data_IF_466853258610
#
_entry.id   IF_466853258610
#
_cell.length_a   1.000
_cell.length_b   1.000
_cell.length_c   1.000
_cell.angle_alpha   90.00
_cell.angle_beta   90.00
_cell.angle_gamma   90.00
#
_symmetry.space_group_name_H-M   'P 1'
#
loop_
_entity.id
_entity.type
_entity.pdbx_description
1 polymer ?
#
# COMPACT_ATOMS: atom_id res chain seq x y z
N UNK A 1 16.82 -1.01 2.55
CA UNK A 1 15.54 -1.22 2.70
C UNK A 1 15.55 -2.16 3.86
N UNK A 2 14.65 -2.41 5.22
CA UNK A 2 14.92 -3.31 6.40
C UNK A 2 13.47 -3.58 6.57
N UNK A 3 13.32 -5.14 6.93
CA UNK A 3 12.03 -5.01 7.73
C UNK A 3 12.08 -4.92 9.24
N UNK A 4 11.21 -4.33 10.17
CA UNK A 4 11.34 -4.15 11.55
C UNK A 4 9.88 -4.21 11.76
N UNK A 5 9.96 -4.67 13.12
CA UNK A 5 8.31 -5.61 13.34
C UNK A 5 8.12 -6.65 14.17
N UNK A 6 6.99 -7.14 14.32
CA UNK A 6 6.30 -8.51 14.14
C UNK A 6 4.46 -8.19 14.09
N UNK A 7 4.13 -9.70 13.50
CA UNK A 7 2.86 -10.00 13.62
C UNK A 7 2.41 -8.91 14.77
N UNK A 8 0.60 -7.89 14.17
CA UNK A 8 0.44 -8.31 12.94
C UNK A 8 1.13 -6.59 12.63
N UNK A 9 2.43 -6.25 13.09
CA UNK A 9 2.64 -4.82 12.66
C UNK A 9 4.18 -4.84 11.99
N UNK A 10 4.35 -4.43 11.17
CA UNK A 10 5.73 -4.68 10.37
C UNK A 10 5.85 -3.09 9.71
N UNK A 11 7.10 -2.88 9.37
CA UNK A 11 7.49 -1.53 9.05
C UNK A 11 8.88 -1.71 8.21
N UNK A 12 8.62 -1.40 6.95
CA UNK A 12 9.58 -1.15 6.35
C UNK A 12 11.10 -0.20 6.06
N UNK A 13 11.63 0.17 6.41
CA UNK A 13 12.52 1.43 6.56
C UNK A 13 13.18 1.32 5.55
N UNK A 14 13.76 2.47 5.01
CA UNK A 14 14.19 3.06 4.04
C UNK A 14 13.96 2.39 2.93
N UNK A 15 12.54 2.83 2.53
CA UNK A 15 11.96 2.11 1.54
C UNK A 15 11.89 3.58 0.53
N UNK A 16 12.68 3.26 -0.39
CA UNK A 16 13.44 4.17 -1.23
C UNK A 16 13.33 3.23 -2.94
N UNK A 17 12.45 3.00 -3.26
CA UNK A 17 12.21 2.59 -4.70
C UNK A 17 11.38 3.44 -5.67
N UNK A 18 12.23 3.33 -6.76
CA UNK A 18 11.57 3.78 -8.06
C UNK A 18 9.93 3.22 -8.34
N UNK A 19 9.36 4.13 -9.28
CA UNK A 19 8.41 3.35 -9.62
C UNK A 19 7.95 2.01 -9.88
N UNK A 20 9.17 1.99 -10.65
CA UNK A 20 8.97 0.04 -11.31
C UNK A 20 9.10 -0.72 -10.19
N UNK A 21 10.13 -0.59 -9.66
CA UNK A 21 10.40 -1.23 -8.54
C UNK A 21 9.57 -1.63 -7.57
N UNK A 22 8.37 -0.21 -7.45
CA UNK A 22 7.81 -0.05 -6.31
C UNK A 22 6.03 -0.95 -6.71
N UNK A 23 6.16 -0.77 -7.96
CA UNK A 23 5.53 -1.47 -8.48
C UNK A 23 5.14 -3.23 -8.26
N UNK A 24 6.00 -4.02 -8.26
CA UNK A 24 7.04 -4.41 -8.31
C UNK A 24 6.80 -5.67 -6.85
N UNK A 25 7.39 -4.43 -6.22
CA UNK A 25 6.99 -4.90 -4.36
C UNK A 25 5.56 -4.98 -3.94
N UNK A 26 4.93 -3.79 -4.28
CA UNK A 26 3.38 -4.03 -4.01
C UNK A 26 2.58 -5.31 -4.16
N UNK A 27 2.88 -6.02 -5.67
CA UNK A 27 2.32 -7.42 -6.01
C UNK A 27 3.28 -8.48 -5.46
N UNK A 28 4.13 -7.98 -4.76
CA UNK A 28 4.47 -8.87 -3.45
C UNK A 28 3.35 -9.68 -2.73
N UNK A 29 2.72 -8.56 -2.09
CA UNK A 29 1.31 -8.41 -1.14
C UNK A 29 0.23 -9.48 -1.71
N UNK A 30 -0.02 -9.50 -2.76
CA UNK A 30 -1.33 -9.78 -3.36
C UNK A 30 -0.86 -11.29 -4.36
N UNK A 31 -2.00 -11.95 -4.33
CA UNK A 31 -2.10 -13.41 -5.11
C UNK A 31 -3.11 -13.13 -6.13
N UNK A 32 -3.42 -14.11 -7.13
CA UNK A 32 -4.55 -14.18 -8.81
C UNK A 32 -5.24 -13.66 -8.09
N UNK A 33 -6.21 -14.13 -6.81
CA UNK A 33 -7.38 -13.81 -6.35
C UNK A 33 -7.76 -12.62 -5.42
N UNK A 34 -6.60 -11.67 -5.31
CA UNK A 34 -6.40 -10.50 -4.38
C UNK A 34 -6.41 -9.05 -5.35
N UNK A 35 -7.37 -8.44 -4.94
CA UNK A 35 -7.01 -6.94 -5.87
C UNK A 35 -6.22 -5.86 -4.75
N UNK A 36 -5.13 -5.34 -5.46
CA UNK A 36 -4.66 -3.83 -4.68
C UNK A 36 -5.95 -2.53 -4.56
N UNK A 37 -6.23 -2.24 -4.17
CA UNK A 37 -7.27 -1.35 -3.73
C UNK A 37 -6.77 -0.33 -3.15
N UNK A 38 -6.85 1.31 -3.91
CA UNK A 38 -6.66 2.53 -3.68
C UNK A 38 -8.03 3.16 -3.17
N UNK A 39 -7.72 4.12 -2.05
CA UNK A 39 -8.71 4.73 -1.74
C UNK A 39 -8.53 6.32 -2.72
N UNK A 40 -9.58 7.00 -2.99
CA UNK A 40 -9.85 8.12 -4.10
C UNK A 40 -11.01 8.93 -3.46
N UNK A 41 -10.91 10.22 -2.83
CA UNK A 41 -12.04 11.11 -2.19
C UNK A 41 -12.66 11.62 -3.17
N UNK A 42 -13.94 11.14 -3.33
CA UNK A 42 -14.56 12.39 -3.76
C UNK A 42 -14.63 14.09 -4.17
N UNK A 43 -14.10 14.57 -3.27
CA UNK A 43 -13.17 16.46 -3.33
C UNK A 43 -12.41 16.13 -4.37
N UNK A 44 -11.60 15.44 -4.30
CA UNK A 44 -10.52 15.81 -4.92
C UNK A 44 -10.73 15.69 -6.61
N UNK A 45 -11.69 14.50 -6.93
CA UNK A 45 -12.42 14.66 -8.30
C UNK A 45 -13.46 15.60 -9.14
N UNK A 46 -13.25 16.91 -8.34
CA UNK A 46 -13.87 18.32 -8.64
C UNK A 46 -12.92 18.77 -9.26
N UNK A 47 -11.56 18.95 -9.11
CA UNK A 47 -10.28 19.63 -9.39
C UNK A 47 -9.71 19.04 -10.14
N UNK A 48 -9.46 17.45 -10.47
CA UNK A 48 -8.47 16.86 -11.23
C UNK A 48 -8.86 16.77 -12.34
N UNK A 49 -7.79 16.76 -13.85
CA UNK A 49 -7.83 16.60 -15.04
C UNK A 49 -8.98 15.51 -15.24
N UNK A 50 -9.04 15.91 -16.57
CA UNK A 50 -10.25 14.84 -17.44
C UNK A 50 -9.97 13.24 -16.78
N UNK A 51 -8.92 13.00 -17.77
CA UNK A 51 -7.92 11.87 -18.20
C UNK A 51 -7.76 10.91 -16.69
N UNK A 52 -7.45 11.79 -15.74
CA UNK A 52 -7.56 11.20 -14.00
C UNK A 52 -8.88 10.36 -13.70
N UNK A 53 -9.33 11.73 -13.68
CA UNK A 53 -11.05 11.26 -13.23
C UNK A 53 -11.31 10.14 -14.12
N UNK A 54 -11.39 10.23 -15.41
CA UNK A 54 -11.99 9.49 -16.01
C UNK A 54 -11.25 7.70 -15.98
N UNK A 55 -9.92 7.71 -15.19
CA UNK A 55 -8.93 6.79 -15.17
C UNK A 55 -9.32 6.17 -13.30
N UNK A 56 -10.02 7.15 -12.61
CA UNK A 56 -10.55 6.58 -11.22
C UNK A 56 -12.01 6.09 -11.24
N UNK A 57 -12.67 6.80 -11.98
CA UNK A 57 -14.14 6.24 -12.39
C UNK A 57 -14.41 4.57 -12.77
N UNK A 58 -13.50 4.51 -13.97
CA UNK A 58 -13.64 3.14 -14.89
C UNK A 58 -12.73 2.38 -14.21
N UNK A 59 -12.16 2.35 -13.39
CA UNK A 59 -11.36 1.42 -12.09
C UNK A 59 -12.44 1.33 -11.05
N UNK A 60 -12.92 1.80 -10.73
CA UNK A 60 -13.74 2.20 -9.19
C UNK A 60 -14.65 0.51 -9.11
N UNK A 61 -13.67 -0.28 -8.35
CA UNK A 61 -14.69 -1.52 -7.98
C UNK A 61 -16.15 -1.48 -6.89
N UNK A 62 -16.09 -0.48 -6.00
CA UNK A 62 -17.17 -0.05 -5.16
C UNK A 62 -16.61 1.42 -4.74
N UNK A 63 -18.08 2.09 -4.00
CA UNK A 63 -17.71 3.13 -3.04
C UNK A 63 -18.30 2.97 -1.77
N UNK A 64 -17.56 3.59 -0.89
CA UNK A 64 -17.71 3.81 0.19
C UNK A 64 -18.30 4.82 1.05
N UNK A 65 -19.77 4.74 2.00
CA UNK A 65 -20.46 6.23 2.26
C UNK A 65 -19.34 6.85 2.79
N UNK A 66 -18.57 6.38 4.18
CA UNK A 66 -17.56 6.73 4.62
C UNK A 66 -16.46 5.48 4.94
N UNK A 67 -15.38 5.82 5.35
CA UNK A 67 -14.27 5.21 5.66
C UNK A 67 -13.29 6.13 6.40
N UNK A 68 -12.79 5.74 7.44
CA UNK A 68 -11.83 6.11 8.98
C UNK A 68 -10.52 5.62 8.56
N UNK A 69 -9.22 6.46 8.65
CA UNK A 69 -7.98 6.16 8.67
C UNK A 69 -7.23 7.29 9.57
N UNK A 70 -6.64 6.37 10.66
CA UNK A 70 -5.89 7.25 11.37
C UNK A 70 -6.71 8.57 12.05
N UNK A 71 -8.17 7.66 12.45
CA UNK A 71 -9.14 8.84 13.45
C UNK A 71 -9.60 9.55 12.63
N UNK A 72 -9.03 9.79 11.11
CA UNK A 72 -10.06 10.68 10.61
C UNK A 72 -11.08 9.98 9.84
N UNK A 73 -12.42 11.01 9.30
CA UNK A 73 -13.22 10.11 8.87
C UNK A 73 -13.71 10.60 7.43
N UNK A 74 -13.25 9.95 6.50
CA UNK A 74 -13.75 10.57 5.05
C UNK A 74 -15.08 9.92 4.53
N UNK A 75 -15.80 11.16 3.65
CA UNK A 75 -16.88 10.63 2.97
C UNK A 75 -16.74 10.24 1.36
N UNK A 76 -17.60 9.41 0.95
CA UNK A 76 -17.80 9.49 -0.41
C UNK A 76 -16.63 8.57 -0.84
N UNK A 77 -15.63 7.58 -0.50
CA UNK A 77 -14.66 7.21 -0.99
C UNK A 77 -14.65 5.95 -2.19
N UNK A 78 -13.89 6.41 -3.32
CA UNK A 78 -14.14 5.28 -4.29
C UNK A 78 -12.62 4.50 -3.95
N UNK A 79 -13.04 3.21 -4.43
CA UNK A 79 -11.91 2.22 -4.32
C UNK A 79 -11.58 1.50 -5.77
N UNK A 80 -10.55 1.97 -5.87
CA UNK A 80 -10.12 1.60 -7.47
C UNK A 80 -9.26 0.64 -7.32
N UNK A 81 -8.67 -0.44 -8.48
CA UNK A 81 -7.88 -0.89 -8.95
C UNK A 81 -7.03 -0.69 -10.26
N UNK A 82 -5.70 -1.14 -10.00
CA UNK A 82 -5.18 -1.01 -11.35
C UNK A 82 -5.55 -2.53 -12.19
N UNK A 83 -5.98 -2.47 -13.68
CA UNK A 83 -6.08 -3.91 -14.36
C UNK A 83 -4.53 -4.28 -14.87
N UNK A 84 -3.48 -3.65 -14.89
CA UNK A 84 -2.13 -3.83 -15.18
C UNK A 84 -1.39 -3.53 -14.52
N UNK A 85 0.11 -3.74 -14.79
CA UNK A 85 1.33 -3.39 -14.37
C UNK A 85 1.61 -1.79 -14.53
N UNK A 86 1.23 -1.03 -16.00
CA UNK A 86 1.24 0.08 -16.03
C UNK A 86 0.37 1.01 -15.40
N UNK A 87 -0.69 0.55 -15.30
CA UNK A 87 -1.98 1.32 -14.09
C UNK A 87 -1.34 1.61 -12.95
N UNK A 88 -1.10 -0.10 -12.44
CA UNK A 88 -0.17 0.13 -10.78
C UNK A 88 0.64 1.33 -10.97
N UNK A 89 1.46 1.60 -12.11
CA UNK A 89 2.96 2.38 -11.90
C UNK A 89 2.33 3.69 -12.02
N UNK A 90 0.84 3.57 -13.10
CA UNK A 90 0.73 5.10 -12.99
C UNK A 90 0.02 5.47 -11.57
N UNK A 91 -0.48 4.77 -10.91
CA UNK A 91 -1.42 5.19 -9.52
C UNK A 91 -0.45 5.55 -8.86
N UNK A 92 1.01 4.73 -8.84
CA UNK A 92 2.12 5.21 -7.74
C UNK A 92 2.59 6.47 -7.88
N UNK A 93 3.08 6.60 -9.95
CA UNK A 93 3.41 8.32 -9.97
C UNK A 93 2.54 9.07 -9.49
N UNK A 94 1.09 8.89 -9.19
CA UNK A 94 0.04 10.42 -9.29
C UNK A 94 0.04 10.73 -7.98
N UNK A 95 0.29 9.31 -7.13
CA UNK A 95 0.03 9.56 -5.32
C UNK A 95 1.44 9.82 -4.92
N UNK A 96 2.79 10.03 -5.77
CA UNK A 96 3.96 10.34 -5.01
C UNK A 96 4.29 8.99 -3.91
N UNK A 97 4.78 9.50 -3.18
CA UNK A 97 5.53 8.17 -2.39
C UNK A 97 4.43 8.11 -1.10
N UNK A 98 3.44 9.31 -0.58
CA UNK A 98 2.61 8.70 0.08
C UNK A 98 1.24 7.57 -0.71
N UNK A 99 1.71 6.39 -0.71
CA UNK A 99 0.45 5.53 -1.27
C UNK A 99 -0.24 5.00 -0.15
N UNK A 100 -1.29 4.76 -0.25
CA UNK A 100 -2.26 4.19 0.78
C UNK A 100 -2.67 3.09 -0.18
N UNK A 101 -2.79 1.99 0.55
CA UNK A 101 -3.85 0.85 -0.20
C UNK A 101 -3.76 -0.30 0.76
N UNK A 102 -4.92 -1.10 0.12
CA UNK A 102 -5.24 -2.53 0.85
C UNK A 102 -5.43 -3.83 -0.73
N UNK A 103 -5.16 -4.76 0.70
CA UNK A 103 -4.91 -6.04 -0.26
C UNK A 103 -5.98 -6.57 0.07
N UNK A 104 -7.18 -7.17 -0.78
CA UNK A 104 -8.70 -7.85 -0.26
C UNK A 104 -8.44 -8.79 -1.50
N UNK A 105 -9.42 -9.66 -0.94
CA UNK A 105 -9.86 -10.37 -1.76
C UNK A 105 -10.66 -9.83 -3.17
N UNK A 106 -10.29 -10.75 -3.75
CA UNK A 106 -11.55 -10.20 -5.36
C UNK A 106 -12.65 -10.25 -4.93
N UNK A 107 -13.34 -8.83 -5.43
CA UNK A 107 -14.87 -8.95 -5.30
C UNK A 107 -15.56 -8.51 -3.71
N UNK A 108 -14.43 -8.50 -3.11
CA UNK A 108 -14.79 -8.39 -0.96
C UNK A 108 -15.17 -6.73 -1.27
N UNK A 109 -15.05 -5.85 -0.08
CA UNK A 109 -14.68 -5.08 0.35
C UNK A 109 -13.79 -4.58 1.50
N UNK A 110 -13.29 -3.54 1.36
CA UNK A 110 -12.00 -3.34 2.16
C UNK A 110 -12.06 -3.72 3.73
N UNK A 111 -13.49 -4.07 4.49
CA UNK A 111 -13.36 -4.79 5.83
C UNK A 111 -13.26 -6.09 5.59
N UNK A 112 -12.67 -6.98 4.10
CA UNK A 112 -12.40 -8.06 4.20
C UNK A 112 -11.07 -8.54 3.85
N UNK A 113 -10.26 -7.13 3.88
CA UNK A 113 -8.74 -7.27 3.76
C UNK A 113 -8.02 -8.50 4.30
N UNK A 114 -6.79 -8.60 3.83
CA UNK A 114 -5.69 -9.06 4.26
C UNK A 114 -4.64 -8.26 4.36
N UNK A 115 -4.13 -7.22 4.01
CA UNK A 115 -3.23 -6.24 4.42
C UNK A 115 -3.84 -4.73 4.11
N UNK A 116 -3.49 -3.77 5.41
CA UNK A 116 -3.56 -2.66 5.13
C UNK A 116 -2.47 -1.86 5.26
N UNK A 117 -1.72 -1.36 3.77
CA UNK A 117 -0.18 -0.86 3.60
C UNK A 117 -0.30 0.64 3.33
N UNK A 118 0.56 1.17 3.76
CA UNK A 118 1.04 2.82 3.62
C UNK A 118 2.22 3.28 3.75
N UNK A 119 2.51 4.33 3.06
CA UNK A 119 3.96 4.65 3.32
C UNK A 119 4.08 5.94 3.30
N UNK A 120 5.14 6.48 4.28
CA UNK A 120 5.27 7.91 4.51
C UNK A 120 6.68 8.33 4.52
N UNK A 121 6.84 9.67 3.84
CA UNK A 121 7.97 10.35 3.73
C UNK A 121 9.04 10.91 4.43
N UNK A 122 8.63 11.06 5.60
CA UNK A 122 9.65 11.87 6.86
C UNK A 122 9.06 11.11 8.33
N UNK A 123 9.92 10.02 8.11
CA UNK A 123 9.76 9.18 8.97
C UNK A 123 11.05 9.28 9.76
N UNK A 124 10.99 9.80 11.39
CA UNK A 124 12.27 10.09 12.21
C UNK A 124 12.66 9.28 13.34
N UNK A 125 13.41 8.71 13.39
CA UNK A 125 13.90 7.83 14.35
C UNK A 125 14.49 8.62 15.89
N UNK A 126 13.87 8.10 16.85
CA UNK A 126 14.06 9.32 18.02
C UNK A 126 15.79 10.10 18.54
N UNK A 127 16.25 8.88 18.05
CA UNK A 127 17.75 9.32 18.45
C UNK A 127 18.59 9.76 17.15
N UNK A 128 18.50 9.52 15.84
CA UNK A 128 19.10 10.10 14.62
C UNK A 128 18.92 11.15 13.82
N UNK A 129 17.84 11.94 14.38
CA UNK A 129 17.58 13.15 13.44
C UNK A 129 17.43 13.11 11.91
N UNK A 130 17.81 11.61 11.65
CA UNK A 130 17.74 11.66 10.36
C UNK A 130 16.26 11.22 9.75
N UNK A 131 15.83 11.99 8.55
CA UNK A 131 14.49 11.19 8.14
C UNK A 131 14.40 10.18 6.97
N UNK A 132 13.82 9.46 6.67
CA UNK A 132 13.57 8.38 6.12
C UNK A 132 12.12 8.18 5.37
N UNK A 133 11.73 7.73 4.42
CA UNK A 133 10.68 6.80 3.82
C UNK A 133 10.15 5.70 4.64
N UNK A 134 9.35 5.54 5.01
CA UNK A 134 9.04 3.89 5.64
C UNK A 134 7.76 3.74 5.20
N UNK A 135 7.37 2.63 4.87
CA UNK A 135 6.42 1.24 4.68
C UNK A 135 5.74 1.05 5.91
N UNK A 136 4.16 1.23 6.24
CA UNK A 136 3.89 0.32 7.15
C UNK A 136 2.89 -0.92 6.67
N UNK A 137 2.87 -1.84 6.74
CA UNK A 137 2.16 -2.96 6.59
C UNK A 137 1.69 -3.72 7.88
N UNK A 138 0.39 -3.40 8.12
CA UNK A 138 -0.62 -4.23 9.12
C UNK A 138 -1.16 -5.72 8.45
N UNK A 139 -0.79 -6.28 8.68
CA UNK A 139 -2.10 -7.69 8.46
C UNK A 139 -3.41 -7.88 9.31
N UNK A 140 -3.94 -8.57 8.53
CA UNK A 140 -5.34 -8.57 9.25
C UNK A 140 -5.11 -9.83 10.07
N UNK A 141 -4.44 -11.29 9.31
CA UNK A 141 -4.31 -12.51 10.28
C UNK A 141 -3.01 -12.57 10.25
N UNK A 142 -2.91 -12.83 11.68
CA UNK A 142 -1.48 -13.16 12.32
C UNK A 142 -0.60 -14.25 11.51
N UNK A 143 0.80 -13.59 11.05
CA UNK A 143 1.82 -14.93 10.56
C UNK A 143 1.75 -14.47 8.87
N UNK A 144 0.98 -14.65 7.84
CA UNK A 144 0.65 -14.33 7.07
C UNK A 144 1.41 -13.82 6.25
N UNK A 145 1.79 -12.80 6.58
CA UNK A 145 3.18 -11.53 5.74
C UNK A 145 4.65 -12.39 6.21
N UNK A 146 4.83 -13.28 6.88
CA UNK A 146 6.17 -13.61 7.30
C UNK A 146 5.87 -15.04 6.37
N UNK A 147 4.85 -15.69 6.43
CA UNK A 147 5.27 -16.85 5.55
C UNK A 147 4.91 -16.64 4.15
N UNK A 148 4.18 -15.95 3.85
CA UNK A 148 3.54 -16.13 2.38
C UNK A 148 4.15 -14.74 1.63
N UNK A 149 4.41 -13.57 2.34
CA UNK A 149 4.90 -11.90 1.69
C UNK A 149 6.27 -12.25 1.91
N UNK A 150 7.19 -12.24 2.99
CA UNK A 150 8.18 -12.16 3.33
C UNK A 150 9.18 -12.77 2.31
N UNK A 151 9.19 -14.20 2.16
CA UNK A 151 9.55 -15.23 1.48
C UNK A 151 10.15 -14.61 -0.59
N UNK A 152 8.70 -13.95 -0.68
CA UNK A 152 8.90 -13.49 -2.19
C UNK A 152 9.27 -11.86 -2.18
N UNK A 153 9.47 -11.40 -1.13
CA UNK A 153 10.20 -9.71 -1.17
C UNK A 153 11.71 -10.16 -0.68
N UNK A 154 12.05 -11.19 -0.15
CA UNK A 154 13.52 -11.72 -0.26
C UNK A 154 14.09 -12.11 -1.55
N UNK A 155 12.84 -12.77 -2.10
CA UNK A 155 13.76 -13.06 -3.27
C UNK A 155 13.55 -12.40 -4.57
N UNK A 156 12.90 -11.45 -4.39
CA UNK A 156 13.03 -10.22 -5.28
C UNK A 156 14.09 -8.49 -5.12
N UNK A 157 14.27 -8.76 -4.03
CA UNK A 157 15.00 -8.00 -3.39
C UNK A 157 15.78 -8.13 -2.56
N UNK A 158 17.18 -8.64 -2.75
CA UNK A 158 18.38 -9.36 -2.37
C UNK A 158 18.85 -8.56 -1.14
N UNK A 159 18.44 -6.89 -1.16
CA UNK A 159 19.17 -6.43 -0.48
C UNK A 159 18.20 -6.03 1.12
N UNK A 160 17.24 -6.51 0.98
CA UNK A 160 16.21 -6.28 1.95
C UNK A 160 16.27 -7.09 3.43
N UNK A 161 17.05 -6.61 4.37
CA UNK A 161 17.37 -7.05 5.72
C UNK A 161 16.28 -7.26 6.61
N UNK A 162 16.40 -8.47 6.81
CA UNK A 162 15.85 -8.77 8.18
C UNK A 162 16.18 -8.00 9.68
N UNK A 163 15.92 -7.48 10.26
CA UNK A 163 16.44 -6.95 11.47
C UNK A 163 16.99 -8.07 12.64
N UNK A 164 17.69 -7.85 13.16
CA UNK A 164 18.74 -8.88 14.25
C UNK A 164 17.41 -9.62 15.44
N UNK A 165 16.57 -8.32 15.58
CA UNK A 165 15.57 -8.58 16.55
C UNK A 165 14.00 -9.68 15.99
N UNK A 166 14.09 -10.43 15.06
CA UNK A 166 13.43 -11.57 15.18
C UNK A 166 13.87 -12.81 15.30
N UNK A 167 14.64 -12.55 15.98
CA UNK A 167 14.71 -14.32 17.35
C UNK A 167 14.82 -14.13 18.70
#
# INVERSE_FOLDING_TARGET
>A
MEVVGKSPHFTIRNFELGYTESAKFYRCFANSVEDLLFPYFEVNLRNDEKEWKDFILNRTVFKSETWTFQDVTHKNVYWYRPKNEQELIKIIKNEGLNSLFYVVPSGSDIESYNYLIYVVEHVTDEDENDEYVAMFVTERTKGIFEKQVFPKLRKNFSELKLDSLFN
#
